data_IF_239039774475
#
_entry.id   IF_239039774475
#
_cell.length_a   1.000
_cell.length_b   1.000
_cell.length_c   1.000
_cell.angle_alpha   90.00
_cell.angle_beta   90.00
_cell.angle_gamma   90.00
#
_symmetry.space_group_name_H-M   'P 1'
#
loop_
_entity.id
_entity.type
_entity.pdbx_description
1 polymer ?
#
# COMPACT_ATOMS: atom_id res chain seq x y z
N UNK A 1 -4.96 -16.37 -25.33
CA UNK A 1 -5.05 -16.02 -23.80
C UNK A 1 -6.53 -16.87 -22.79
N UNK A 2 -6.28 -17.93 -22.12
CA UNK A 2 -7.38 -18.45 -21.27
C UNK A 2 -7.42 -17.69 -19.90
N UNK A 3 -8.51 -17.62 -19.68
CA UNK A 3 -9.48 -17.02 -18.34
C UNK A 3 -9.40 -17.83 -17.59
N UNK A 4 -8.96 -17.23 -16.48
CA UNK A 4 -8.54 -17.84 -14.82
C UNK A 4 -9.76 -17.63 -13.43
N UNK A 5 -9.75 -18.10 -13.12
CA UNK A 5 -10.61 -18.11 -12.18
C UNK A 5 -10.47 -18.19 -10.69
N UNK A 6 -10.88 -17.14 -10.16
CA UNK A 6 -9.97 -17.54 -8.24
C UNK A 6 -11.77 -17.61 -7.66
N UNK A 7 -11.70 -18.64 -6.98
CA UNK A 7 -13.20 -18.70 -6.32
C UNK A 7 -12.62 -18.67 -4.59
N UNK A 8 -13.52 -17.57 -3.80
CA UNK A 8 -13.39 -17.36 -2.05
C UNK A 8 -14.67 -18.54 -2.02
N UNK A 9 -14.36 -19.06 -0.55
CA UNK A 9 -14.78 -19.63 0.26
C UNK A 9 -14.84 -19.07 1.53
N UNK A 10 -15.90 -18.54 2.29
CA UNK A 10 -15.83 -18.46 3.72
C UNK A 10 -16.39 -19.52 4.71
N UNK A 11 -15.82 -20.18 5.42
CA UNK A 11 -16.14 -20.90 6.63
C UNK A 11 -16.31 -22.52 5.99
N UNK A 12 -16.57 -23.52 6.48
CA UNK A 12 -16.07 -24.99 6.47
C UNK A 12 -17.38 -25.50 5.51
N UNK A 13 -18.58 -24.62 5.39
CA UNK A 13 -19.86 -25.34 4.68
C UNK A 13 -19.95 -24.47 3.15
N UNK A 14 -18.79 -23.98 3.08
CA UNK A 14 -18.82 -22.88 1.93
C UNK A 14 -18.02 -23.73 0.67
N UNK A 15 -18.41 -24.25 -0.18
CA UNK A 15 -17.85 -25.30 -0.63
C UNK A 15 -17.66 -24.60 -2.54
N UNK A 16 -17.91 -23.27 -2.01
CA UNK A 16 -17.55 -22.43 -3.34
C UNK A 16 -18.83 -22.60 -4.92
N UNK A 17 -18.12 -22.50 -5.48
CA UNK A 17 -19.25 -21.77 -6.99
C UNK A 17 -18.57 -23.59 -8.03
N UNK A 18 -19.38 -24.19 -8.53
CA UNK A 18 -19.49 -24.40 -9.53
C UNK A 18 -19.20 -24.36 -10.72
N UNK A 19 -17.60 -24.70 -11.22
CA UNK A 19 -17.44 -23.79 -12.97
C UNK A 19 -17.05 -25.03 -13.66
N UNK A 20 -17.56 -26.49 -13.86
CA UNK A 20 -17.55 -27.28 -14.58
C UNK A 20 -17.97 -26.92 -15.83
N UNK A 21 -18.96 -26.21 -16.21
CA UNK A 21 -19.61 -25.45 -17.30
C UNK A 21 -18.70 -24.61 -18.20
N UNK A 22 -17.64 -24.14 -17.22
CA UNK A 22 -17.44 -22.76 -17.78
C UNK A 22 -15.80 -23.10 -18.05
N UNK A 23 -15.05 -22.60 -19.57
CA UNK A 23 -14.00 -23.05 -19.95
C UNK A 23 -13.00 -21.88 -19.51
N UNK A 24 -12.46 -22.22 -18.47
CA UNK A 24 -11.19 -21.49 -17.72
C UNK A 24 -9.75 -22.26 -18.37
N UNK A 25 -8.86 -22.05 -18.14
CA UNK A 25 -7.53 -22.07 -18.65
C UNK A 25 -6.78 -22.85 -16.95
N UNK A 26 -7.34 -22.33 -16.15
CA UNK A 26 -7.25 -22.93 -14.69
C UNK A 26 -8.00 -22.23 -13.40
N UNK A 27 -8.36 -22.72 -12.83
CA UNK A 27 -9.38 -22.69 -11.26
C UNK A 27 -8.72 -22.73 -9.91
N UNK A 28 -8.74 -21.79 -9.17
CA UNK A 28 -8.10 -21.89 -7.98
C UNK A 28 -9.29 -21.64 -6.94
N UNK A 29 -8.84 -22.25 -5.45
CA UNK A 29 -9.88 -21.72 -4.43
C UNK A 29 -8.66 -20.91 -3.34
N UNK A 30 -9.47 -19.70 -2.48
CA UNK A 30 -8.88 -19.17 -1.59
C UNK A 30 -9.86 -18.91 -0.66
N UNK A 31 -9.16 -19.57 0.67
CA UNK A 31 -10.32 -20.53 1.76
C UNK A 31 -9.75 -19.60 2.62
N UNK A 32 -10.72 -19.07 3.92
CA UNK A 32 -11.41 -18.06 4.94
C UNK A 32 -11.49 -19.12 6.17
N UNK A 33 -11.44 -18.67 7.15
CA UNK A 33 -12.05 -19.50 8.75
C UNK A 33 -12.26 -21.22 8.24
N UNK A 34 -11.68 -21.68 7.34
CA UNK A 34 -11.84 -23.60 7.10
C UNK A 34 -11.34 -24.02 8.62
N UNK A 35 -10.38 -23.35 9.43
CA UNK A 35 -10.16 -23.29 10.69
C UNK A 35 -8.85 -24.95 10.54
N UNK A 36 -8.81 -25.54 9.51
CA UNK A 36 -8.12 -26.94 9.56
C UNK A 36 -6.50 -27.06 8.96
N UNK A 37 -6.41 -25.67 7.87
CA UNK A 37 -5.00 -25.87 7.55
C UNK A 37 -3.83 -24.38 7.04
N UNK A 38 -3.29 -24.64 7.21
CA UNK A 38 -2.19 -23.60 6.50
C UNK A 38 -2.82 -22.99 5.13
N UNK A 39 -3.49 -23.18 4.50
CA UNK A 39 -3.96 -23.15 3.13
C UNK A 39 -4.85 -21.58 3.41
N UNK A 40 -5.60 -21.34 4.60
CA UNK A 40 -6.47 -20.38 4.68
C UNK A 40 -5.84 -18.88 4.60
N UNK A 41 -6.11 -18.05 4.22
CA UNK A 41 -5.17 -16.30 4.51
C UNK A 41 -5.64 -16.42 5.96
N UNK A 42 -4.68 -15.87 6.41
CA UNK A 42 -4.59 -15.43 7.71
C UNK A 42 -4.73 -14.15 7.97
N UNK A 43 -5.75 -13.80 8.27
CA UNK A 43 -6.53 -11.96 8.97
C UNK A 43 -6.13 -12.61 10.55
N UNK A 44 -6.83 -13.40 11.56
CA UNK A 44 -6.87 -13.80 12.69
C UNK A 44 -5.96 -12.22 13.49
N UNK A 45 -4.95 -11.86 13.55
CA UNK A 45 -4.39 -11.09 14.25
C UNK A 45 -5.12 -9.47 14.26
N UNK A 46 -5.56 -9.37 12.83
CA UNK A 46 -6.32 -8.03 12.45
C UNK A 46 -7.59 -7.95 13.38
N UNK A 47 -8.56 -9.37 13.37
CA UNK A 47 -9.85 -9.25 13.91
C UNK A 47 -9.19 -9.38 15.25
N UNK A 48 -8.40 -10.05 15.57
CA UNK A 48 -7.86 -10.08 17.82
C UNK A 48 -7.70 -8.77 17.84
N UNK A 49 -7.41 -7.41 17.07
CA UNK A 49 -7.28 -6.53 17.41
C UNK A 49 -8.06 -5.82 17.22
N UNK A 50 -9.27 -5.30 15.94
CA UNK A 50 -10.33 -5.28 16.27
C UNK A 50 -11.05 -5.59 17.68
N UNK A 51 -11.18 -6.84 18.57
CA UNK A 51 -12.11 -7.54 19.24
C UNK A 51 -11.28 -6.01 20.51
N UNK A 52 -9.95 -6.44 20.84
CA UNK A 52 -9.47 -5.96 21.70
C UNK A 52 -9.82 -4.61 21.77
N UNK A 53 -10.13 -3.90 20.44
CA UNK A 53 -10.23 -2.07 20.73
C UNK A 53 -11.42 -2.12 20.64
N UNK A 54 -12.54 -2.86 20.80
CA UNK A 54 -13.90 -3.09 20.47
C UNK A 54 -14.74 -2.24 19.20
N UNK A 55 -13.64 -2.57 18.14
CA UNK A 55 -14.19 -2.29 16.36
C UNK A 55 -15.02 -3.04 16.03
N UNK A 56 -16.17 -2.69 16.10
CA UNK A 56 -17.11 -3.00 15.49
C UNK A 56 -18.00 -2.62 13.99
N UNK A 57 -16.55 -2.96 12.83
CA UNK A 57 -17.00 -2.77 11.62
C UNK A 57 -18.18 -3.56 11.19
N UNK A 58 -19.54 -2.77 10.21
CA UNK A 58 -20.01 -3.02 9.71
C UNK A 58 -19.82 -4.71 8.64
N UNK A 59 -21.09 -5.64 8.53
CA UNK A 59 -20.75 -6.84 7.98
C UNK A 59 -20.26 -6.39 6.31
N UNK A 60 -20.79 -5.23 5.80
CA UNK A 60 -20.66 -4.64 4.49
C UNK A 60 -18.92 -4.83 4.55
N UNK A 61 -18.64 -3.92 5.85
CA UNK A 61 -17.09 -3.31 5.42
C UNK A 61 -16.43 -4.58 5.35
N UNK A 62 -16.71 -5.63 6.58
CA UNK A 62 -16.02 -7.39 6.30
C UNK A 62 -15.79 -7.95 5.24
N UNK A 63 -17.52 -7.78 4.16
CA UNK A 63 -16.89 -8.16 2.85
C UNK A 63 -16.22 -7.48 2.00
N UNK A 64 -15.72 -6.23 2.19
CA UNK A 64 -14.64 -5.27 1.44
C UNK A 64 -13.22 -6.19 1.82
N UNK A 65 -13.24 -6.58 3.12
CA UNK A 65 -11.83 -7.30 3.69
C UNK A 65 -11.40 -8.75 2.90
N UNK A 66 -12.81 -9.50 2.80
CA UNK A 66 -12.46 -10.78 1.48
C UNK A 66 -12.39 -10.44 0.12
N UNK A 67 -13.16 -9.32 -0.46
CA UNK A 67 -12.70 -8.85 -1.54
C UNK A 67 -11.26 -8.75 -1.56
N UNK A 68 -10.72 -7.43 -0.92
CA UNK A 68 -9.77 -7.23 -0.94
C UNK A 68 -8.27 -8.41 -0.30
N UNK A 69 -8.74 -9.38 -0.11
CA UNK A 69 -7.81 -10.13 0.65
C UNK A 69 -7.68 -11.22 -0.64
N UNK A 70 -9.02 -11.54 -1.50
CA UNK A 70 -9.22 -12.31 -2.97
C UNK A 70 -8.38 -11.71 -3.81
N UNK A 71 -8.32 -10.32 -4.27
CA UNK A 71 -8.03 -9.38 -5.10
C UNK A 71 -6.29 -10.10 -4.72
N UNK A 72 -6.05 -9.53 -3.47
CA UNK A 72 -4.25 -9.81 -3.95
C UNK A 72 -3.98 -11.01 -3.20
N UNK A 73 -4.76 -12.06 -3.34
CA UNK A 73 -4.62 -13.32 -3.81
C UNK A 73 -4.40 -13.86 -4.96
N UNK A 74 -5.19 -13.14 -5.78
CA UNK A 74 -5.15 -13.22 -7.35
C UNK A 74 -3.72 -12.54 -8.04
N UNK A 75 -3.79 -10.95 -7.57
CA UNK A 75 -2.57 -10.51 -7.61
C UNK A 75 -0.83 -10.76 -6.88
N UNK A 76 -1.33 -11.46 -6.42
CA UNK A 76 0.08 -12.12 -5.83
C UNK A 76 0.28 -13.68 -5.75
N UNK A 77 -0.60 -14.54 -6.49
CA UNK A 77 -0.43 -15.89 -7.08
C UNK A 77 -1.10 -16.43 -8.41
N UNK A 78 -1.83 -15.32 -9.02
CA UNK A 78 -1.15 -15.62 -10.34
C UNK A 78 -0.28 -15.05 -11.47
N UNK A 79 1.04 -15.88 -11.62
CA UNK A 79 2.31 -15.10 -12.82
C UNK A 79 1.83 -14.41 -14.05
N UNK A 80 2.23 -13.25 -13.95
CA UNK A 80 1.85 -12.73 -14.73
C UNK A 80 2.89 -13.64 -16.35
N UNK A 81 4.08 -13.58 -16.12
CA UNK A 81 5.02 -14.67 -17.01
C UNK A 81 4.09 -15.93 -17.46
N UNK A 82 3.42 -16.82 -16.88
CA UNK A 82 2.85 -17.90 -16.93
C UNK A 82 1.54 -17.75 -17.68
N UNK A 83 1.12 -16.97 -16.96
CA UNK A 83 -0.71 -16.75 -17.85
C UNK A 83 -1.28 -15.36 -18.38
N UNK A 84 -0.38 -14.37 -18.28
CA UNK A 84 -0.64 -13.10 -18.73
C UNK A 84 -0.52 -12.58 -20.22
N UNK A 85 -1.08 -12.21 -21.44
CA UNK A 85 -0.63 -11.84 -22.55
C UNK A 85 0.29 -11.01 -22.49
N UNK A 86 1.84 -11.55 -23.77
CA UNK A 86 3.03 -10.93 -23.71
C UNK A 86 3.41 -10.82 -22.19
N UNK A 87 3.41 -11.88 -21.06
CA UNK A 87 3.73 -11.52 -20.10
C UNK A 87 3.32 -10.22 -19.21
N UNK A 88 2.11 -9.72 -19.11
CA UNK A 88 1.38 -8.67 -19.04
C UNK A 88 0.21 -8.68 -18.38
N UNK A 89 -0.64 -8.92 -19.09
CA UNK A 89 -1.81 -8.34 -18.81
C UNK A 89 -2.63 -9.73 -18.79
N UNK A 90 -3.66 -10.28 -17.31
CA UNK A 90 -3.96 -11.06 -16.98
C UNK A 90 -5.59 -11.22 -16.90
N UNK A 91 -6.22 -12.28 -17.47
CA UNK A 91 -7.82 -12.19 -17.66
C UNK A 91 -8.32 -12.57 -16.26
N UNK A 92 -9.26 -12.56 -15.36
CA UNK A 92 -9.08 -12.96 -14.24
C UNK A 92 -10.79 -12.98 -13.46
N UNK A 93 -11.35 -13.98 -13.55
CA UNK A 93 -12.72 -13.60 -12.70
C UNK A 93 -12.46 -14.23 -11.35
N UNK A 94 -13.19 -13.11 -10.35
CA UNK A 94 -13.20 -13.66 -8.95
C UNK A 94 -14.44 -13.93 -8.85
N UNK A 95 -14.87 -15.05 -7.50
CA UNK A 95 -16.31 -15.54 -7.30
C UNK A 95 -16.41 -14.85 -5.93
N UNK A 96 -17.02 -14.11 -5.09
CA UNK A 96 -16.58 -13.78 -3.84
C UNK A 96 -18.05 -14.01 -2.86
N UNK A 97 -17.56 -14.59 -1.67
CA UNK A 97 -18.82 -14.73 -0.83
C UNK A 97 -19.33 -13.28 0.23
N UNK A 98 -20.53 -12.36 0.06
CA UNK A 98 -20.60 -11.54 1.24
C UNK A 98 -21.97 -11.44 1.30
N UNK A 99 -21.74 -10.75 2.71
CA UNK A 99 -23.46 -10.86 3.61
C UNK A 99 -24.31 -9.98 2.99
N UNK A 100 -24.75 -9.09 1.76
CA UNK A 100 -25.78 -8.52 0.74
C UNK A 100 -25.07 -8.82 -0.74
N UNK A 101 -25.61 -9.15 -1.23
CA UNK A 101 -25.62 -9.10 -3.00
C UNK A 101 -25.70 -8.11 -3.67
N UNK A 102 -27.26 -7.29 -3.14
CA UNK A 102 -27.42 -6.32 -4.18
C UNK A 102 -26.51 -5.12 -3.76
N UNK A 103 -25.68 -5.00 -2.78
CA UNK A 103 -24.87 -3.63 -2.12
C UNK A 103 -23.81 -3.87 -2.77
N UNK A 104 -23.35 -4.98 -3.46
CA UNK A 104 -21.89 -5.23 -3.95
C UNK A 104 -22.27 -5.22 -5.83
N UNK A 105 -23.34 -5.74 -6.25
CA UNK A 105 -23.48 -6.01 -7.78
C UNK A 105 -23.60 -4.37 -8.14
N UNK A 106 -24.05 -3.87 -6.96
CA UNK A 106 -23.90 -2.15 -7.76
C UNK A 106 -22.62 -1.55 -7.80
N UNK A 107 -21.69 -2.46 -6.96
CA UNK A 107 -20.42 -1.54 -6.54
C UNK A 107 -19.40 -2.41 -7.76
N UNK A 108 -19.86 -3.71 -8.18
CA UNK A 108 -19.26 -4.33 -9.65
C UNK A 108 -17.95 -3.57 -10.26
N UNK A 109 -18.96 -2.69 -10.98
CA UNK A 109 -18.05 -2.01 -11.94
C UNK A 109 -16.93 -0.81 -11.37
N UNK A 110 -17.84 -0.66 -10.27
CA UNK A 110 -16.47 0.75 -9.29
C UNK A 110 -14.99 -0.49 -8.75
N UNK A 111 -15.67 -1.36 -8.84
CA UNK A 111 -14.09 -2.37 -8.04
C UNK A 111 -13.28 -3.08 -9.09
N UNK A 112 -14.12 -3.07 -10.22
CA UNK A 112 -13.25 -3.66 -11.55
C UNK A 112 -12.41 -2.60 -12.45
N UNK A 113 -13.23 -1.14 -12.19
CA UNK A 113 -12.29 0.19 -12.67
C UNK A 113 -10.96 -0.11 -11.46
N UNK A 114 -11.29 0.08 -10.48
CA UNK A 114 -10.33 0.07 -9.27
C UNK A 114 -9.50 -0.91 -9.59
N UNK A 115 -9.22 -2.53 -9.81
CA UNK A 115 -8.37 -2.87 -9.94
C UNK A 115 -7.70 -3.06 -11.13
N UNK A 116 -8.33 -3.09 -12.19
CA UNK A 116 -7.50 -2.28 -13.26
C UNK A 116 -7.00 -1.39 -13.34
N UNK A 117 -7.44 -0.34 -12.62
CA UNK A 117 -5.99 0.67 -12.59
C UNK A 117 -4.68 0.58 -11.98
N UNK A 118 -5.33 -0.60 -10.75
CA UNK A 118 -4.27 -0.87 -9.93
C UNK A 118 -3.51 -1.61 -10.40
N UNK A 119 -3.47 -2.61 -11.52
CA UNK A 119 -2.99 -3.81 -11.95
C UNK A 119 -2.93 -4.00 -13.20
N UNK A 120 -3.47 -3.13 -13.91
CA UNK A 120 -3.52 -3.30 -15.34
C UNK A 120 -3.94 -4.42 -16.21
N UNK A 121 -4.62 -5.56 -15.18
CA UNK A 121 -5.26 -6.87 -15.82
C UNK A 121 -7.01 -6.54 -15.87
N UNK A 122 -7.87 -7.37 -16.87
CA UNK A 122 -9.19 -7.06 -17.08
C UNK A 122 -9.51 -8.17 -15.79
N UNK A 123 -10.43 -7.78 -15.05
CA UNK A 123 -11.23 -8.53 -14.00
C UNK A 123 -12.91 -8.19 -14.12
N UNK A 124 -13.03 -9.32 -13.45
CA UNK A 124 -14.70 -9.80 -13.48
C UNK A 124 -14.97 -10.24 -12.13
N UNK A 125 -15.54 -9.45 -11.84
CA UNK A 125 -16.44 -10.10 -10.26
C UNK A 125 -17.71 -10.71 -10.43
N UNK A 126 -18.01 -12.00 -9.53
CA UNK A 126 -19.45 -12.73 -9.26
C UNK A 126 -19.37 -12.10 -7.49
N UNK A 127 -20.78 -12.01 -7.37
CA UNK A 127 -20.76 -11.85 -5.88
C UNK A 127 -21.90 -12.98 -5.73
N UNK A 128 -21.37 -13.89 -4.47
CA UNK A 128 -22.55 -14.73 -4.20
C UNK A 128 -22.89 -14.29 -2.49
N UNK A 129 -24.40 -14.91 -2.07
CA UNK A 129 -24.32 -14.79 -0.59
C UNK A 129 -23.70 -15.92 -0.03
N UNK A 130 -22.89 -15.28 0.99
CA UNK A 130 -22.27 -15.95 2.00
C UNK A 130 -23.32 -17.37 3.15
N UNK A 131 -22.54 -18.32 3.30
CA UNK A 131 -23.59 -19.34 4.13
C UNK A 131 -24.05 -18.53 5.15
N UNK A 132 -25.49 -19.20 5.42
CA UNK A 132 -26.69 -18.71 6.97
C UNK A 132 -25.40 -18.67 8.42
N UNK A 133 -24.66 -19.66 8.14
CA UNK A 133 -23.59 -19.76 9.78
C UNK A 133 -22.10 -18.81 9.46
N UNK A 134 -21.90 -18.39 8.23
CA UNK A 134 -21.35 -17.42 7.97
C UNK A 134 -21.16 -15.95 7.82
N UNK A 135 -22.37 -15.98 8.26
CA UNK A 135 -23.26 -14.44 7.72
C UNK A 135 -22.28 -13.20 8.56
N UNK A 136 -21.70 -13.26 9.80
CA UNK A 136 -21.61 -12.34 10.60
C UNK A 136 -19.82 -12.93 10.90
N UNK A 137 -18.70 -12.21 10.36
CA UNK A 137 -17.34 -11.73 10.19
C UNK A 137 -16.90 -11.04 11.16
N UNK A 138 -17.57 -9.76 11.54
CA UNK A 138 -17.38 -9.01 12.61
C UNK A 138 -17.36 -9.55 13.82
N UNK A 139 -15.84 -9.75 14.51
CA UNK A 139 -15.76 -9.97 15.73
C UNK A 139 -16.48 -9.24 17.08
N UNK A 140 -16.95 -9.89 17.89
CA UNK A 140 -18.07 -9.36 18.89
C UNK A 140 -16.79 -9.24 19.96
N UNK A 141 -16.90 -7.77 20.39
CA UNK A 141 -15.77 -7.42 21.43
C UNK A 141 -16.66 -7.91 22.45
N UNK A 142 -15.57 -8.60 23.63
CA UNK A 142 -15.66 -8.68 25.33
C UNK A 142 -16.21 -7.21 25.97
N UNK A 143 -17.22 -6.21 26.09
CA UNK A 143 -17.48 -5.14 26.34
C UNK A 143 -17.02 -4.84 27.83
N UNK A 144 -16.77 -5.92 28.97
CA UNK A 144 -16.33 -5.76 29.94
C UNK A 144 -14.62 -5.67 30.22
N UNK A 145 -14.10 -6.40 29.15
CA UNK A 145 -12.62 -6.63 29.50
C UNK A 145 -12.11 -5.63 28.58
N UNK A 146 -12.39 -4.79 27.22
CA UNK A 146 -11.51 -4.15 26.30
C UNK A 146 -12.29 -2.65 26.65
N UNK A 147 -11.08 -1.93 26.19
CA UNK A 147 -11.96 -0.55 26.16
C UNK A 147 -11.03 0.04 25.38
N UNK A 148 -11.31 1.02 24.24
CA UNK A 148 -10.55 2.00 23.19
C UNK A 148 -9.82 2.79 24.48
N UNK A 149 -8.48 3.43 24.82
CA UNK A 149 -8.02 3.99 25.87
C UNK A 149 -7.84 5.69 25.55
N UNK A 150 -8.44 5.92 24.22
CA UNK A 150 -8.72 6.89 23.61
C UNK A 150 -10.01 7.01 22.72
N UNK A 151 -10.43 8.31 22.62
CA UNK A 151 -11.66 8.70 21.19
C UNK A 151 -10.92 9.26 20.48
N UNK A 152 -10.85 8.68 18.91
CA UNK A 152 -10.78 9.29 17.95
C UNK A 152 -11.17 9.17 16.77
N UNK A 153 -11.28 10.16 16.10
CA UNK A 153 -12.53 9.98 14.61
C UNK A 153 -11.03 9.64 13.22
N UNK A 154 -9.90 9.70 13.87
CA UNK A 154 -8.38 9.64 12.83
C UNK A 154 -7.94 8.12 12.72
N UNK A 155 -7.90 7.77 11.63
CA UNK A 155 -6.94 6.32 11.23
C UNK A 155 -6.17 7.15 10.38
N UNK A 156 -4.79 6.57 10.66
CA UNK A 156 -3.76 6.97 10.04
C UNK A 156 -2.54 5.40 9.61
N UNK A 157 -2.71 5.32 8.27
CA UNK A 157 -1.79 4.51 7.87
C UNK A 157 -0.68 4.31 8.17
N UNK A 158 0.20 3.75 8.66
CA UNK A 158 1.48 3.35 8.82
C UNK A 158 2.33 2.30 8.85
N UNK A 159 2.87 2.18 7.80
CA UNK A 159 4.41 1.17 6.95
C UNK A 159 5.50 1.23 7.92
N UNK A 160 5.17 2.03 8.41
CA UNK A 160 6.73 1.99 9.24
C UNK A 160 7.63 2.80 8.36
N UNK A 161 7.51 3.67 7.37
CA UNK A 161 8.27 4.43 6.32
C UNK A 161 8.90 5.92 6.91
N UNK A 162 9.28 6.52 6.38
CA UNK A 162 9.86 7.85 6.70
C UNK A 162 8.40 8.76 6.85
N UNK A 163 7.46 8.61 5.26
CA UNK A 163 6.47 9.51 5.29
C UNK A 163 5.33 9.10 6.01
N UNK A 164 5.14 7.55 6.17
CA UNK A 164 3.96 7.13 7.59
C UNK A 164 4.27 7.73 8.75
N UNK A 165 5.91 7.84 9.18
CA UNK A 165 5.98 8.12 10.54
C UNK A 165 5.93 9.97 10.78
N UNK A 166 6.37 10.90 9.89
CA UNK A 166 5.70 11.60 9.67
C UNK A 166 4.78 12.32 9.83
N UNK A 167 3.82 11.16 9.19
CA UNK A 167 2.46 11.51 9.43
C UNK A 167 2.12 11.47 10.77
N UNK A 168 2.50 10.30 11.16
CA UNK A 168 1.83 10.33 12.78
C UNK A 168 2.67 11.30 13.52
N UNK A 169 3.85 11.56 13.47
CA UNK A 169 4.53 12.71 14.33
C UNK A 169 3.27 14.02 13.64
N UNK A 170 2.98 14.74 12.83
CA UNK A 170 2.22 15.58 12.63
C UNK A 170 0.39 15.79 13.29
N UNK A 171 0.42 14.46 12.81
CA UNK A 171 -1.43 14.54 13.83
C UNK A 171 -1.18 14.61 15.09
N UNK A 172 -0.34 14.06 15.82
CA UNK A 172 -0.03 14.16 17.42
C UNK A 172 0.43 15.21 17.64
N UNK A 173 1.63 16.47 17.17
CA UNK A 173 1.56 18.05 17.27
C UNK A 173 0.64 18.37 17.00
N UNK A 174 -0.87 18.07 16.31
CA UNK A 174 -2.10 18.85 16.64
C UNK A 174 -3.20 18.82 17.32
N UNK A 175 -2.77 18.14 17.74
CA UNK A 175 -3.50 17.22 19.59
C UNK A 175 -4.31 16.32 18.81
N UNK A 176 -3.77 15.78 17.61
CA UNK A 176 -4.69 14.79 17.00
C UNK A 176 -4.03 13.28 17.22
N UNK A 177 -4.86 12.52 18.62
CA UNK A 177 -4.17 10.86 18.79
C UNK A 177 -4.79 9.71 17.91
N UNK A 178 -4.46 9.49 16.68
CA UNK A 178 -4.50 8.68 15.60
C UNK A 178 -4.82 7.47 15.61
N UNK A 179 -5.53 6.01 15.21
CA UNK A 179 -5.36 4.69 15.41
C UNK A 179 -4.46 4.08 14.73
N UNK A 180 -3.30 4.24 14.58
CA UNK A 180 -2.16 3.61 13.48
C UNK A 180 -2.42 2.26 13.03
N UNK A 181 -2.63 2.25 12.07
CA UNK A 181 -2.95 1.13 11.55
C UNK A 181 -1.34 0.67 10.24
N UNK A 182 -0.48 -0.76 10.83
CA UNK A 182 0.34 -1.20 10.10
C UNK A 182 -0.13 -2.49 9.49
N UNK A 183 0.23 -2.78 8.05
CA UNK A 183 0.14 -3.73 7.11
C UNK A 183 1.81 -4.67 7.11
N UNK A 184 2.17 -6.14 7.54
CA UNK A 184 3.13 -6.81 7.30
C UNK A 184 2.72 -7.68 6.58
N UNK A 185 3.26 -8.67 5.60
CA UNK A 185 3.18 -10.41 4.84
C UNK A 185 4.58 -10.68 5.97
N UNK A 186 5.48 -10.19 6.04
CA UNK A 186 7.21 -10.97 6.29
C UNK A 186 7.36 -10.31 7.76
N UNK A 187 8.74 -10.53 7.92
CA UNK A 187 9.04 -10.31 9.09
C UNK A 187 10.46 -9.14 8.88
N UNK A 188 10.20 -8.48 7.62
CA UNK A 188 11.45 -7.95 7.28
C UNK A 188 10.94 -6.05 7.63
N UNK A 189 9.67 -5.91 7.39
CA UNK A 189 9.47 -4.60 7.41
C UNK A 189 8.70 -4.61 9.13
N UNK A 190 8.35 -5.49 9.78
CA UNK A 190 7.78 -5.57 11.02
C UNK A 190 8.37 -5.00 12.54
N UNK A 191 9.39 -5.08 12.52
CA UNK A 191 10.31 -4.38 13.26
C UNK A 191 10.70 -2.93 13.08
N UNK A 192 10.96 -2.31 12.23
CA UNK A 192 10.50 -0.53 11.74
C UNK A 192 9.04 -0.51 12.51
N UNK A 193 8.26 -0.92 11.90
CA UNK A 193 6.93 -0.57 12.56
C UNK A 193 6.60 -0.69 13.79
N UNK A 194 7.41 -1.61 14.13
CA UNK A 194 7.42 -1.12 15.89
C UNK A 194 8.01 -0.45 16.37
N UNK A 195 9.32 -0.30 15.62
CA UNK A 195 10.37 0.64 16.62
C UNK A 195 10.06 2.06 16.40
N UNK A 196 9.32 2.47 15.56
CA UNK A 196 8.86 3.69 15.05
C UNK A 196 7.46 4.13 15.87
N UNK A 197 6.66 3.10 15.98
CA UNK A 197 5.61 3.25 16.91
C UNK A 197 6.38 3.11 18.45
N UNK A 198 6.99 2.44 18.98
CA UNK A 198 7.51 2.99 19.93
C UNK A 198 8.13 4.13 20.40
N UNK A 199 8.63 4.26 19.54
CA UNK A 199 9.38 6.20 19.50
C UNK A 199 8.65 7.01 19.39
N UNK A 200 6.93 6.38 19.10
CA UNK A 200 6.11 7.68 19.30
C UNK A 200 5.93 7.34 20.70
N UNK A 201 5.14 5.99 21.06
CA UNK A 201 4.94 6.23 22.42
C UNK A 201 5.87 6.60 23.68
N UNK A 202 7.14 6.81 23.30
CA UNK A 202 8.38 7.70 23.60
C UNK A 202 8.17 8.62 23.86
N UNK A 203 8.07 9.11 23.02
CA UNK A 203 8.13 10.94 22.71
C UNK A 203 6.71 11.83 23.01
N UNK A 204 5.66 10.61 23.39
CA UNK A 204 4.02 11.21 23.23
C UNK A 204 3.20 10.82 24.30
N UNK A 205 3.80 10.62 25.79
CA UNK A 205 3.52 9.55 26.31
C UNK A 205 2.22 10.08 26.70
N UNK A 206 1.37 11.18 26.84
CA UNK A 206 0.36 11.13 27.32
C UNK A 206 -0.85 10.94 26.37
N UNK A 207 -0.39 10.97 25.13
CA UNK A 207 -1.13 10.80 23.92
C UNK A 207 -1.60 9.11 23.39
N UNK A 208 -0.08 8.26 23.89
CA UNK A 208 -0.15 7.02 23.91
C UNK A 208 -1.17 6.16 22.40
N UNK A 209 -0.68 6.53 21.25
CA UNK A 209 -1.28 6.08 19.70
C UNK A 209 -1.47 4.67 19.77
N UNK A 210 -2.60 4.24 19.53
CA UNK A 210 -3.21 2.54 19.76
C UNK A 210 -2.93 2.26 18.26
N UNK A 211 -2.30 1.09 18.13
CA UNK A 211 -1.57 0.22 17.13
C UNK A 211 -2.10 -0.83 16.51
N UNK A 212 -3.00 -0.87 15.63
CA UNK A 212 -3.28 -2.26 14.93
C UNK A 212 -1.97 -2.36 13.89
N UNK A 213 -1.11 -4.09 14.26
CA UNK A 213 -0.58 -4.77 13.13
C UNK A 213 -0.89 -5.44 12.61
N UNK A 214 -1.77 -5.47 11.17
CA UNK A 214 -2.30 -6.73 10.76
C UNK A 214 -1.24 -7.24 9.45
N UNK A 215 -1.42 -8.53 10.18
CA UNK A 215 -0.60 -9.61 9.51
C UNK A 215 -1.58 -10.51 8.66
N UNK A 216 -1.60 -9.85 7.35
CA UNK A 216 -2.16 -10.62 6.07
C UNK A 216 -1.15 -11.58 5.22
N UNK A 217 -1.65 -12.92 5.70
CA UNK A 217 -0.62 -13.79 4.78
C UNK A 217 -1.48 -14.36 4.09
N UNK A 218 -1.73 -14.29 2.29
CA UNK A 218 -1.60 -15.34 1.85
C UNK A 218 -0.81 -16.73 1.11
N UNK A 219 -1.52 -18.05 1.23
CA UNK A 219 -1.30 -19.25 1.61
C UNK A 219 -0.42 -19.21 0.14
N UNK A 220 0.76 -19.67 0.08
CA UNK A 220 1.90 -20.34 -1.26
C UNK A 220 1.34 -21.35 -1.96
N UNK A 221 0.61 -22.54 -1.63
CA UNK A 221 0.20 -23.70 -1.65
C UNK A 221 -1.53 -23.64 -2.21
N UNK A 222 -2.11 -24.37 -3.01
CA UNK A 222 -3.24 -24.49 -3.64
C UNK A 222 -4.14 -23.20 -4.59
N UNK A 223 -3.48 -22.21 -4.16
CA UNK A 223 -4.06 -21.31 -5.37
C UNK A 223 -2.70 -21.00 -6.47
N UNK A 224 -3.31 -21.50 -7.54
CA UNK A 224 -2.30 -21.51 -8.84
C UNK A 224 -0.99 -22.14 -8.82
N UNK A 225 -0.52 -22.53 -7.94
CA UNK A 225 1.15 -22.85 -7.56
C UNK A 225 1.96 -22.46 -8.07
N UNK A 226 1.73 -20.44 -8.15
CA UNK A 226 2.75 -20.06 -8.66
C UNK A 226 2.71 -18.60 -7.92
N UNK A 227 3.53 -18.09 -8.18
CA UNK A 227 4.23 -16.23 -7.32
C UNK A 227 4.06 -15.63 -8.18
N UNK A 228 3.83 -13.82 -7.53
CA UNK A 228 3.84 -12.78 -8.81
C UNK A 228 4.25 -12.05 -7.65
N UNK A 229 5.60 -11.36 -8.14
CA UNK A 229 6.21 -10.65 -7.49
C UNK A 229 6.00 -8.68 -6.96
N UNK A 230 5.14 -8.71 -8.25
CA UNK A 230 4.67 -7.16 -8.46
C UNK A 230 3.84 -6.45 -7.31
N UNK A 231 2.86 -7.41 -6.63
CA UNK A 231 2.33 -6.80 -5.45
C UNK A 231 1.57 -5.48 -5.68
N UNK A 232 0.65 -5.02 -6.75
CA UNK A 232 0.09 -3.87 -7.22
C UNK A 232 -1.32 -3.69 -6.52
N UNK A 233 -1.98 -5.08 -6.15
CA UNK A 233 -2.78 -5.08 -5.34
C UNK A 233 -2.82 -4.71 -3.99
N UNK A 234 -1.50 -4.54 -3.34
CA UNK A 234 -1.23 -4.44 -1.99
C UNK A 234 -1.86 -3.19 -1.67
N UNK A 235 -2.18 -2.32 -2.23
CA UNK A 235 -2.42 -0.79 -1.82
C UNK A 235 -3.97 -0.83 -1.35
N UNK A 236 -4.45 -1.38 -2.08
CA UNK A 236 -6.31 -1.60 -1.85
C UNK A 236 -6.12 -2.57 -0.74
N UNK A 237 -5.38 -3.57 -0.57
CA UNK A 237 -5.91 -4.63 1.16
C UNK A 237 -5.48 -3.11 1.87
N UNK A 238 -4.62 -2.50 1.91
CA UNK A 238 -4.02 -1.42 2.82
C UNK A 238 -5.13 -0.33 3.08
N UNK A 239 -5.26 0.14 1.94
CA UNK A 239 -6.58 0.91 2.21
C UNK A 239 -7.96 0.51 3.29
N UNK A 240 -8.14 -0.43 2.63
CA UNK A 240 -9.16 -1.73 3.30
C UNK A 240 -9.38 -1.66 4.48
N UNK A 241 -7.90 -2.28 4.92
CA UNK A 241 -7.89 -2.30 6.30
C UNK A 241 -7.42 -1.03 7.16
N UNK A 242 -7.47 0.13 6.71
CA UNK A 242 -7.88 1.72 7.45
C UNK A 242 -9.07 2.05 7.37
N UNK A 243 -9.64 1.52 6.13
CA UNK A 243 -11.08 1.81 6.00
C UNK A 243 -12.16 1.39 6.64
N UNK A 244 -11.72 -0.46 7.49
CA UNK A 244 -12.85 -1.26 8.25
C UNK A 244 -12.59 -0.08 9.48
N UNK A 245 -11.14 0.04 9.82
CA UNK A 245 -11.37 0.60 11.52
C UNK A 245 -11.54 1.75 11.41
N UNK A 246 -11.66 2.77 10.35
CA UNK A 246 -12.23 4.03 9.86
C UNK A 246 -13.97 4.16 10.20
N UNK A 247 -14.28 3.34 9.99
CA UNK A 247 -16.28 2.59 9.94
C UNK A 247 -15.95 2.36 10.91
N UNK A 248 -15.26 2.20 11.72
CA UNK A 248 -16.08 1.62 12.95
C UNK A 248 -15.75 2.54 14.15
N UNK A 249 -15.01 3.72 13.80
CA UNK A 249 -14.79 4.77 14.66
C UNK A 249 -16.07 5.78 14.85
N UNK A 250 -17.02 5.72 14.06
CA UNK A 250 -17.99 6.63 14.41
C UNK A 250 -18.54 7.03 12.58
N UNK A 251 -19.59 7.87 12.67
CA UNK A 251 -20.61 8.17 10.99
C UNK A 251 -20.05 9.17 10.49
N UNK A 252 -18.73 9.60 11.09
CA UNK A 252 -17.61 10.55 10.43
C UNK A 252 -16.17 10.39 10.80
N UNK A 253 -14.97 9.95 9.98
CA UNK A 253 -14.15 9.45 10.28
C UNK A 253 -13.14 9.88 9.21
N UNK A 254 -11.47 10.01 9.46
CA UNK A 254 -10.65 10.60 8.47
C UNK A 254 -9.63 9.26 8.56
N UNK A 255 -9.24 8.83 7.45
CA UNK A 255 -8.43 7.77 6.59
C UNK A 255 -7.07 8.71 6.19
N UNK A 256 -6.28 9.01 7.12
CA UNK A 256 -4.84 9.80 6.67
C UNK A 256 -3.87 8.38 6.38
N UNK A 257 -3.40 8.95 4.88
CA UNK A 257 -2.28 8.58 3.94
C UNK A 257 -1.24 8.93 3.83
N UNK A 258 -0.39 9.29 4.43
CA UNK A 258 0.68 10.30 4.30
C UNK A 258 1.45 9.75 3.23
N UNK A 259 1.77 9.97 2.04
CA UNK A 259 2.55 9.82 1.13
C UNK A 259 3.03 11.47 0.56
N UNK A 260 4.49 11.41 -0.11
CA UNK A 260 4.57 12.66 -1.01
C UNK A 260 4.15 12.70 -2.27
N UNK A 261 3.96 13.82 -2.61
CA UNK A 261 3.67 13.75 -4.03
C UNK A 261 4.69 13.48 -5.34
N UNK A 262 5.64 13.13 -5.31
CA UNK A 262 6.25 12.04 -6.27
C UNK A 262 5.80 10.83 -6.28
N UNK A 263 6.19 9.90 -5.17
CA UNK A 263 5.78 8.66 -4.87
C UNK A 263 3.91 8.86 -5.47
N UNK A 264 3.26 9.42 -4.29
CA UNK A 264 1.73 9.70 -4.98
C UNK A 264 1.23 9.28 -6.64
N UNK A 265 1.95 9.98 -7.60
CA UNK A 265 1.87 10.37 -9.07
C UNK A 265 2.83 8.72 -9.51
N UNK A 266 3.83 8.58 -8.78
CA UNK A 266 4.49 6.88 -9.50
C UNK A 266 4.87 7.84 -10.76
N UNK A 267 5.09 8.39 -11.26
CA UNK A 267 5.69 8.30 -12.66
C UNK A 267 6.21 7.41 -13.63
N UNK A 268 6.20 6.21 -14.19
CA UNK A 268 7.45 5.85 -15.25
C UNK A 268 9.05 6.51 -15.22
N UNK A 269 9.76 6.70 -14.64
CA UNK A 269 11.23 6.88 -14.83
C UNK A 269 11.83 6.90 -16.26
N UNK A 270 11.01 5.91 -17.19
CA UNK A 270 11.66 5.85 -18.54
C UNK A 270 10.79 5.08 -19.01
N UNK A 271 10.75 4.95 -20.56
CA UNK A 271 9.64 4.41 -21.55
C UNK A 271 9.50 2.87 -20.93
N UNK A 272 10.80 1.96 -20.69
CA UNK A 272 10.74 0.65 -20.25
C UNK A 272 10.15 0.14 -19.15
N UNK A 273 9.71 1.12 -18.34
CA UNK A 273 8.87 1.07 -16.99
C UNK A 273 7.51 1.59 -16.78
N UNK A 274 7.04 1.79 -18.21
CA UNK A 274 5.59 2.06 -18.64
C UNK A 274 4.93 0.29 -18.31
N UNK A 275 3.98 0.75 -17.06
CA UNK A 275 3.85 -0.73 -16.78
C UNK A 275 4.40 -1.28 -15.83
N UNK A 276 5.76 -1.49 -15.56
CA UNK A 276 6.13 -2.25 -15.00
C UNK A 276 6.29 -2.00 -13.48
N UNK A 277 5.97 -2.19 -12.29
CA UNK A 277 6.31 -2.09 -10.67
C UNK A 277 5.93 -1.06 -10.39
N UNK A 278 5.03 -0.46 -11.12
CA UNK A 278 4.55 1.19 -10.51
C UNK A 278 3.69 0.57 -9.66
N UNK A 279 3.15 0.91 -8.22
CA UNK A 279 2.39 1.20 -7.42
C UNK A 279 1.73 2.44 -7.35
N UNK A 280 0.68 2.53 -7.69
CA UNK A 280 -0.51 3.88 -7.99
C UNK A 280 -1.26 3.45 -6.19
N UNK A 281 -0.34 3.31 -5.14
CA UNK A 281 -1.01 3.75 -4.19
C UNK A 281 -1.55 4.75 -3.01
N UNK A 282 -1.28 6.00 -4.05
CA UNK A 282 -1.81 7.58 -3.38
C UNK A 282 -2.11 8.36 -4.61
N UNK A 283 -2.37 7.41 -5.81
CA UNK A 283 -2.58 8.25 -7.02
C UNK A 283 -3.86 9.02 -6.91
N UNK A 284 -4.25 10.40 -7.38
CA UNK A 284 -5.55 11.14 -6.98
C UNK A 284 -6.60 10.26 -8.00
N UNK A 285 -6.62 9.53 -8.95
CA UNK A 285 -7.70 8.78 -9.40
C UNK A 285 -8.06 7.83 -8.65
N UNK A 286 -7.32 7.01 -8.14
CA UNK A 286 -7.32 5.71 -7.02
C UNK A 286 -7.63 6.74 -5.85
N UNK A 287 -7.96 7.63 -5.54
CA UNK A 287 -8.38 8.13 -4.14
C UNK A 287 -9.52 8.25 -4.73
N UNK A 288 -9.84 8.75 -5.65
CA UNK A 288 -11.24 9.59 -5.59
C UNK A 288 -12.25 8.55 -6.11
N UNK A 289 -11.34 7.20 -6.72
CA UNK A 289 -12.41 5.90 -6.94
C UNK A 289 -13.11 5.21 -5.51
N UNK A 290 -11.69 5.09 -5.23
CA UNK A 290 -12.03 4.53 -3.12
C UNK A 290 -13.12 5.33 -2.22
N UNK A 291 -12.98 6.55 -2.42
CA UNK A 291 -13.76 7.54 -2.08
C UNK A 291 -15.27 7.22 -2.42
N UNK A 292 -15.18 7.77 -3.80
CA UNK A 292 -16.89 7.19 -4.60
C UNK A 292 -17.16 5.42 -3.70
N UNK A 293 -16.66 4.94 -3.45
CA UNK A 293 -16.65 3.40 -2.93
C UNK A 293 -17.07 3.23 -1.42
N UNK A 294 -16.48 4.68 -1.57
CA UNK A 294 -16.48 4.61 -0.01
C UNK A 294 -17.97 5.39 0.69
N UNK A 295 -18.35 5.91 -0.14
CA UNK A 295 -19.34 6.67 -0.16
C UNK A 295 -20.66 6.44 -0.63
N UNK A 296 -20.61 5.33 -1.55
CA UNK A 296 -21.59 4.50 -1.86
C UNK A 296 -22.11 3.64 -0.95
N UNK A 297 -20.92 2.82 0.05
CA UNK A 297 -21.13 2.06 0.86
C UNK A 297 -21.65 2.45 2.42
N UNK A 298 -21.85 4.13 2.13
CA UNK A 298 -22.16 4.95 3.98
C UNK A 298 -20.97 4.31 4.10
N UNK A 299 -20.03 4.09 4.28
CA UNK A 299 -18.58 3.99 5.24
C UNK A 299 -18.58 4.89 5.91
N UNK A 300 -18.55 6.88 5.92
CA UNK A 300 -18.66 7.66 7.11
C UNK A 300 -17.58 7.52 6.98
N UNK A 301 -16.43 7.30 6.01
CA UNK A 301 -14.79 7.73 5.58
C UNK A 301 -14.20 8.70 4.91
N UNK A 302 -13.53 9.74 5.14
CA UNK A 302 -12.66 10.52 4.09
C UNK A 302 -11.32 9.99 4.00
N UNK A 303 -11.04 9.90 2.70
CA UNK A 303 -9.27 9.53 2.34
C UNK A 303 -9.03 10.93 2.72
N UNK A 304 -7.78 11.12 3.07
CA UNK A 304 -6.88 12.24 3.48
C UNK A 304 -5.09 11.84 3.08
N UNK A 305 -4.82 12.57 2.13
CA UNK A 305 -3.57 12.58 1.91
C UNK A 305 -3.06 14.18 2.18
N UNK A 306 -2.66 14.52 3.31
CA UNK A 306 -1.79 15.64 3.69
C UNK A 306 -1.08 16.22 3.26
N UNK A 307 0.27 15.48 2.33
CA UNK A 307 1.45 15.61 1.98
C UNK A 307 1.26 15.77 0.29
N UNK A 308 0.29 15.44 -0.26
CA UNK A 308 0.20 14.94 -1.63
C UNK A 308 0.70 16.00 -2.74
N UNK A 309 1.47 17.39 -1.81
CA UNK A 309 1.90 18.74 -3.06
C UNK A 309 3.28 19.20 -2.23
N UNK A 310 3.72 17.95 -1.33
CA UNK A 310 5.07 17.96 -0.54
C UNK A 310 6.31 17.38 -1.45
N UNK A 311 7.04 17.96 -1.62
CA UNK A 311 8.26 16.65 -1.66
C UNK A 311 8.35 15.86 -0.37
N UNK A 312 9.52 14.93 -0.48
CA UNK A 312 9.82 14.03 0.84
C UNK A 312 11.07 14.83 1.54
N UNK A 313 11.75 16.12 0.88
CA UNK A 313 12.65 16.96 1.77
C UNK A 313 11.45 18.01 2.16
N UNK A 314 10.57 18.43 1.52
CA UNK A 314 9.49 19.53 2.36
C UNK A 314 8.99 18.81 3.81
N UNK A 315 8.30 17.42 3.08
CA UNK A 315 7.64 16.85 4.65
C UNK A 315 8.72 16.67 5.78
N UNK A 316 10.07 16.35 5.41
CA UNK A 316 11.67 16.27 6.60
C UNK A 316 11.40 17.62 7.23
N UNK A 317 11.91 18.35 6.42
CA UNK A 317 11.79 20.17 6.72
C UNK A 317 10.53 20.49 7.39
N UNK A 318 9.17 20.78 7.17
CA UNK A 318 8.39 21.04 7.71
C UNK A 318 8.16 20.19 9.24
N UNK A 319 8.00 18.63 8.91
CA UNK A 319 8.00 17.96 10.17
C UNK A 319 8.30 18.68 11.70
N UNK A 320 6.56 18.80 12.52
CA UNK A 320 6.65 19.26 13.95
C UNK A 320 7.54 19.04 14.83
N UNK A 321 7.85 17.36 14.75
CA UNK A 321 9.59 16.71 15.49
C UNK A 321 10.80 16.35 14.42
N UNK A 322 11.20 16.63 13.86
CA UNK A 322 11.72 16.80 12.60
C UNK A 322 13.22 15.68 13.05
N UNK A 323 13.30 15.95 14.61
CA UNK A 323 14.66 15.70 15.54
C UNK A 323 14.16 13.51 16.11
N UNK A 324 13.16 13.77 15.95
CA UNK A 324 12.45 12.27 16.20
C UNK A 324 12.44 11.32 14.95
N UNK A 325 12.43 12.00 14.04
CA UNK A 325 12.51 11.43 12.64
C UNK A 325 13.92 10.90 12.60
N UNK A 326 15.02 12.08 12.60
CA UNK A 326 16.18 11.50 12.43
C UNK A 326 16.97 10.39 13.30
N UNK A 327 16.32 10.49 14.60
CA UNK A 327 16.93 9.57 15.45
C UNK A 327 16.13 8.17 15.09
N UNK A 328 15.60 7.89 14.52
CA UNK A 328 14.25 6.57 14.74
C UNK A 328 14.60 6.31 13.25
N UNK A 329 15.27 4.67 13.16
CA UNK A 329 15.43 4.20 11.75
C UNK A 329 14.21 3.66 11.68
N UNK A 330 13.59 4.45 9.95
CA UNK A 330 12.58 4.53 9.16
C UNK A 330 12.83 3.01 8.22
N UNK A 331 11.99 3.01 7.54
CA UNK A 331 12.41 1.69 6.63
C UNK A 331 11.70 1.74 5.21
N UNK A 332 11.65 2.48 4.19
CA UNK A 332 11.84 3.31 2.88
C UNK A 332 12.12 2.67 1.72
N UNK A 333 12.63 1.30 2.08
CA UNK A 333 13.22 0.47 0.95
C UNK A 333 13.09 -0.71 -0.04
N UNK A 334 12.90 -0.52 -1.20
CA UNK A 334 12.35 -1.53 -1.69
C UNK A 334 12.41 -3.02 -1.47
N UNK A 335 14.26 -3.33 -1.87
CA UNK A 335 14.81 -4.39 -1.72
C UNK A 335 15.87 -3.84 -0.31
N UNK A 336 14.75 -4.06 0.82
CA UNK A 336 15.83 -4.27 2.19
C UNK A 336 16.90 -5.44 2.08
N UNK A 337 18.24 -5.31 2.82
CA UNK A 337 19.21 -6.00 2.42
C UNK A 337 20.36 -6.46 3.39
N UNK A 338 20.88 -6.98 3.67
CA UNK A 338 22.29 -7.05 4.35
C UNK A 338 22.30 -8.37 5.53
N UNK A 339 20.86 -8.82 5.70
CA UNK A 339 20.36 -9.94 6.49
C UNK A 339 21.46 -11.15 6.44
N UNK A 340 21.79 -11.78 5.06
CA UNK A 340 22.56 -12.72 4.94
C UNK A 340 24.10 -12.20 4.80
N UNK A 341 24.57 -10.94 5.19
CA UNK A 341 25.81 -10.38 5.25
C UNK A 341 25.82 -9.82 7.00
N UNK A 342 24.82 -10.47 8.04
CA UNK A 342 24.92 -10.22 8.80
C UNK A 342 24.90 -8.56 9.61
N UNK A 343 23.82 -7.81 8.42
CA UNK A 343 23.79 -6.45 8.66
C UNK A 343 22.53 -6.33 8.90
N UNK A 344 21.64 -7.34 9.26
CA UNK A 344 20.58 -6.87 9.57
C UNK A 344 19.89 -6.44 8.39
N UNK A 345 18.19 -5.70 8.54
CA UNK A 345 17.84 -4.93 7.20
C UNK A 345 17.99 -4.02 7.21
N UNK A 346 18.95 -3.27 6.44
CA UNK A 346 19.51 -2.24 5.88
C UNK A 346 19.09 -1.71 5.02
N UNK A 347 19.12 0.25 4.19
CA UNK A 347 18.47 0.02 2.99
C UNK A 347 19.27 -0.13 1.98
N UNK A 348 19.49 -0.34 0.81
CA UNK A 348 20.23 -0.96 -0.01
C UNK A 348 21.30 0.75 -0.97
N UNK A 349 20.06 1.50 -0.67
CA UNK A 349 21.21 2.65 -1.30
C UNK A 349 20.92 3.15 -2.59
N UNK A 350 20.34 2.44 -3.10
CA UNK A 350 20.39 2.70 -4.76
C UNK A 350 19.44 3.01 -5.47
N UNK A 351 18.42 2.01 -4.65
CA UNK A 351 16.69 2.16 -5.56
C UNK A 351 16.01 3.37 -5.19
N UNK A 352 15.18 3.72 -6.37
CA UNK A 352 14.10 4.55 -6.17
C UNK A 352 14.00 5.28 -4.91
N UNK A 353 13.54 4.21 -3.87
CA UNK A 353 13.08 4.78 -2.47
C UNK A 353 14.07 5.41 -1.39
N UNK A 354 15.22 4.60 -1.61
CA UNK A 354 16.77 5.55 -1.32
C UNK A 354 16.97 6.42 -1.79
N UNK A 355 17.19 6.19 -3.15
CA UNK A 355 17.55 7.56 -3.76
C UNK A 355 16.51 9.24 -3.05
N UNK A 356 15.43 8.60 -3.41
CA UNK A 356 14.35 9.35 -2.99
C UNK A 356 14.63 10.06 -1.17
N UNK A 357 14.74 8.69 -0.18
CA UNK A 357 15.15 9.74 0.65
C UNK A 357 16.17 9.59 1.08
N UNK A 358 17.68 10.02 0.65
CA UNK A 358 18.69 10.42 0.68
C UNK A 358 18.98 11.87 0.02
N UNK A 359 18.17 12.44 -0.81
CA UNK A 359 17.52 13.60 -1.24
C UNK A 359 17.09 14.71 -0.60
N UNK A 360 15.68 13.63 -0.01
CA UNK A 360 14.91 14.11 1.12
C UNK A 360 15.85 14.57 2.25
N UNK A 361 16.86 13.72 3.11
CA UNK A 361 17.88 14.52 3.96
C UNK A 361 18.66 15.83 3.46
N UNK A 362 19.27 15.42 2.62
CA UNK A 362 19.87 16.88 2.01
C UNK A 362 19.43 17.72 1.89
N UNK A 363 17.56 17.70 0.98
CA UNK A 363 16.48 19.10 0.57
C UNK A 363 16.86 19.78 1.92
N UNK A 364 16.12 18.92 2.97
CA UNK A 364 15.99 19.73 4.16
C UNK A 364 16.67 19.96 5.60
N UNK A 365 18.31 19.89 5.02
CA UNK A 365 19.43 19.98 5.55
C UNK A 365 19.05 19.29 7.02
N UNK A 366 18.79 18.12 7.13
CA UNK A 366 18.75 17.18 8.06
C UNK A 366 20.59 16.32 7.54
N UNK A 367 21.02 15.82 8.09
CA UNK A 367 21.87 14.75 8.57
C UNK A 367 21.03 13.38 8.35
N UNK A 368 21.62 12.57 7.36
CA UNK A 368 21.28 10.85 7.42
C UNK A 368 22.07 10.12 8.61
N UNK A 369 21.31 10.22 9.45
CA UNK A 369 22.65 9.12 10.09
C UNK A 369 22.30 7.57 9.61
N UNK A 370 21.79 6.95 8.88
CA UNK A 370 21.74 5.56 8.61
C UNK A 370 22.58 4.87 7.68
N UNK A 371 23.16 3.90 7.91
CA UNK A 371 24.13 3.14 6.71
C UNK A 371 23.15 2.96 5.60
N UNK A 372 23.47 2.87 4.55
CA UNK A 372 23.31 2.11 3.11
C UNK A 372 24.29 1.00 2.94
N UNK A 373 23.74 -0.10 2.00
CA UNK A 373 24.52 -1.03 2.02
C UNK A 373 25.74 -0.71 1.00
N UNK A 374 24.62 0.42 -0.11
CA UNK A 374 25.98 0.98 -1.55
C UNK A 374 25.82 2.27 -1.23
N UNK A 375 27.14 3.18 -0.93
CA UNK A 375 26.99 4.34 -1.37
C UNK A 375 27.32 4.68 -2.68
N UNK A 376 26.37 5.71 -2.83
CA UNK A 376 26.03 6.16 -4.59
C UNK A 376 27.19 6.73 -4.66
N UNK A 377 28.05 7.60 -3.56
CA UNK A 377 29.65 8.80 -4.24
C UNK A 377 30.43 7.99 -4.13
N UNK A 378 30.13 6.59 -4.08
CA UNK A 378 31.54 5.53 -4.16
C UNK A 378 32.33 6.01 -5.58
N UNK A 379 33.77 6.33 -5.55
CA UNK A 379 34.60 7.10 -6.66
C UNK A 379 34.82 5.56 -7.67
N UNK A 380 34.49 5.13 -7.54
CA UNK A 380 34.78 3.58 -8.04
C UNK A 380 33.57 4.12 -9.25
N UNK A 381 32.50 4.71 -9.24
CA UNK A 381 31.30 4.46 -9.63
C UNK A 381 30.48 3.27 -9.78
N UNK A 382 29.47 3.34 -10.48
CA UNK A 382 27.98 2.02 -10.33
C UNK A 382 27.61 1.97 -11.20
N UNK A 383 27.96 0.42 -11.68
CA UNK A 383 27.29 -0.32 -12.78
C UNK A 383 26.08 -0.32 -13.37
N UNK A 384 25.84 0.04 -15.07
CA UNK A 384 24.53 0.89 -14.81
C UNK A 384 23.84 -0.75 -15.22
N UNK A 385 24.86 -1.84 -15.70
CA UNK A 385 24.00 -3.40 -16.07
C UNK A 385 23.80 -3.72 -15.03
N UNK A 386 24.16 -3.09 -13.78
CA UNK A 386 23.72 -3.80 -12.35
C UNK A 386 22.27 -2.79 -11.68
N UNK A 387 21.84 -3.85 -10.88
CA UNK A 387 20.46 -2.71 -10.23
C UNK A 387 20.81 -1.67 -9.75
N UNK A 388 22.39 -1.94 -8.96
CA UNK A 388 22.99 -0.44 -8.34
C UNK A 388 23.15 0.86 -8.89
N UNK A 389 23.23 0.77 -10.56
CA UNK A 389 23.01 2.28 -11.25
C UNK A 389 21.69 2.13 -12.67
N UNK A 390 21.25 1.37 -12.56
CA UNK A 390 20.01 1.45 -13.43
C UNK A 390 18.87 2.39 -12.87
N UNK A 391 18.45 2.88 -11.08
CA UNK A 391 17.57 3.30 -11.07
C UNK A 391 18.15 4.70 -10.83
N UNK A 392 19.62 5.08 -10.90
CA UNK A 392 20.34 6.20 -11.20
C UNK A 392 20.59 7.02 -12.65
N UNK A 393 20.72 5.72 -13.38
CA UNK A 393 20.48 6.38 -14.47
C UNK A 393 19.19 6.52 -14.97
N UNK A 394 17.82 5.84 -14.82
CA UNK A 394 16.86 6.26 -14.84
C UNK A 394 16.56 7.88 -14.36
N UNK A 395 16.85 8.31 -13.32
CA UNK A 395 16.60 9.50 -12.69
C UNK A 395 17.19 10.57 -13.59
N UNK A 396 18.86 10.58 -14.11
CA UNK A 396 19.38 11.56 -14.67
C UNK A 396 18.77 11.24 -16.08
N UNK A 397 17.81 10.20 -16.63
CA UNK A 397 17.22 10.31 -18.22
C UNK A 397 16.35 11.41 -18.07
N UNK A 398 15.45 10.66 -16.52
CA UNK A 398 14.02 11.69 -16.65
C UNK A 398 14.49 13.23 -16.22
N UNK A 399 15.62 13.71 -15.30
CA UNK A 399 15.80 14.86 -15.42
C UNK A 399 16.18 15.63 -16.42
N UNK A 400 17.62 14.92 -17.37
CA UNK A 400 18.28 15.89 -18.35
C UNK A 400 16.38 15.79 -19.68
N UNK A 401 15.87 14.77 -19.31
CA UNK A 401 14.27 14.98 -20.79
C UNK A 401 13.56 15.98 -20.01
N UNK A 402 13.00 16.27 -18.96
CA UNK A 402 12.40 17.36 -18.35
C UNK A 402 13.61 18.59 -18.67
N UNK A 403 14.38 18.75 -18.25
CA UNK A 403 15.33 20.04 -18.30
C UNK A 403 15.12 20.61 -20.05
N UNK A 404 15.44 19.53 -20.76
CA UNK A 404 15.20 19.66 -22.38
C UNK A 404 13.98 19.75 -23.10
N UNK A 405 12.65 19.48 -22.45
CA UNK A 405 11.59 19.68 -22.62
C UNK A 405 10.04 19.90 -21.66
N UNK A 406 10.45 20.83 -20.94
CA UNK A 406 9.19 21.08 -20.25
C UNK A 406 8.45 20.69 -20.04
N UNK A 407 7.10 20.69 -21.63
CA UNK A 407 6.02 20.36 -21.67
C UNK A 407 5.93 18.79 -21.35
N UNK A 408 6.90 18.06 -21.80
CA UNK A 408 6.73 16.41 -21.47
C UNK A 408 6.90 15.83 -20.10
N UNK A 409 7.18 16.90 -18.87
CA UNK A 409 6.52 16.45 -17.41
C UNK A 409 4.90 16.57 -17.59
N UNK A 410 4.34 17.77 -18.05
CA UNK A 410 2.81 17.79 -18.11
C UNK A 410 1.84 16.76 -18.92
N UNK A 411 2.90 16.32 -19.73
CA UNK A 411 1.92 15.42 -20.82
C UNK A 411 2.20 13.76 -20.02
N UNK A 412 3.32 13.54 -19.48
CA UNK A 412 3.55 12.52 -18.84
C UNK A 412 2.55 12.47 -17.42
N UNK A 413 2.92 13.40 -16.42
CA UNK A 413 1.74 13.35 -15.19
C UNK A 413 0.16 13.20 -15.88
N UNK A 414 -0.35 13.85 -17.35
CA UNK A 414 -1.48 13.80 -17.32
C UNK A 414 -2.00 12.82 -17.64
N UNK A 415 -1.27 11.75 -18.42
CA UNK A 415 -0.75 10.57 -18.80
C UNK A 415 -1.10 9.67 -17.77
N UNK A 416 -0.84 9.78 -16.61
CA UNK A 416 -1.10 8.89 -15.34
C UNK A 416 -2.51 8.79 -15.19
N UNK A 417 -3.42 9.78 -15.44
CA UNK A 417 -5.04 9.35 -14.80
C UNK A 417 -5.23 10.58 -14.73
N UNK A 418 -6.69 10.82 -13.97
CA UNK A 418 -7.76 12.11 -13.30
C UNK A 418 -6.59 12.35 -12.24
N UNK A 419 -6.43 13.85 -12.25
CA UNK A 419 -5.36 14.63 -11.15
C UNK A 419 -6.54 15.54 -10.43
N UNK A 420 -7.98 15.68 -10.37
CA UNK A 420 -8.78 16.63 -10.48
C UNK A 420 -8.48 17.92 -10.91
N UNK A 421 -9.28 18.68 -10.25
CA UNK A 421 -8.50 20.54 -9.93
C UNK A 421 -7.38 20.77 -10.41
N UNK A 422 -6.36 20.13 -9.23
CA UNK A 422 -4.87 20.69 -9.30
C UNK A 422 -4.37 19.91 -9.65
N UNK A 423 -4.32 20.22 -11.11
CA UNK A 423 -3.02 19.43 -11.84
C UNK A 423 -1.73 20.20 -11.64
N UNK A 424 -1.54 21.56 -12.07
CA UNK A 424 -0.62 22.47 -11.98
C UNK A 424 0.53 22.24 -10.52
N UNK A 425 -0.45 22.08 -9.79
CA UNK A 425 0.10 22.04 -7.89
C UNK A 425 0.67 20.02 -8.23
N UNK A 426 0.37 19.27 -8.86
CA UNK A 426 0.93 17.82 -9.21
C UNK A 426 2.55 18.17 -10.10
N UNK A 427 2.50 18.71 -11.09
CA UNK A 427 3.20 19.40 -11.83
C UNK A 427 4.66 20.36 -11.29
N UNK A 428 3.82 20.89 -10.09
CA UNK A 428 5.07 21.85 -9.41
C UNK A 428 6.29 21.02 -8.49
N UNK A 429 4.75 20.48 -7.74
CA UNK A 429 5.95 19.20 -6.58
C UNK A 429 6.61 18.01 -7.49
N UNK A 430 5.90 17.54 -8.67
CA UNK A 430 7.07 16.67 -9.06
C UNK A 430 8.01 16.94 -9.86
N UNK A 431 8.25 18.37 -10.11
CA UNK A 431 9.38 19.24 -10.43
C UNK A 431 10.78 19.53 -9.28
N UNK A 432 9.63 19.80 -8.46
CA UNK A 432 10.73 20.45 -6.60
C UNK A 432 11.07 18.65 -6.72
N UNK A 433 10.38 17.70 -6.80
CA UNK A 433 11.04 16.73 -6.48
C UNK A 433 12.05 15.86 -7.09
N UNK A 434 12.04 15.96 -8.43
CA UNK A 434 13.05 15.76 -9.43
C UNK A 434 14.00 16.79 -9.16
N UNK A 435 13.96 18.19 -8.98
CA UNK A 435 15.30 18.49 -8.39
C UNK A 435 15.99 18.19 -6.85
N UNK A 436 15.72 18.26 -6.28
CA UNK A 436 15.76 17.15 -4.45
C UNK A 436 17.04 16.30 -5.03
N UNK A 437 15.93 15.34 -6.67
CA UNK A 437 16.97 14.13 -6.65
C UNK A 437 17.98 14.45 -7.47
N UNK A 438 17.94 15.51 -8.32
CA UNK A 438 19.05 15.89 -9.49
C UNK A 438 20.24 16.09 -8.53
N UNK A 439 19.60 17.11 -7.74
CA UNK A 439 21.09 18.02 -6.51
C UNK A 439 21.59 16.75 -5.91
N UNK A 440 21.00 15.19 -5.59
CA UNK A 440 21.46 14.46 -4.96
C UNK A 440 22.60 13.64 -5.89
N UNK A 441 22.14 13.05 -7.12
CA UNK A 441 22.97 12.74 -7.86
C UNK A 441 23.61 12.96 -9.38
N UNK A 442 23.33 14.07 -9.43
CA UNK A 442 24.43 15.10 -10.45
C UNK A 442 25.69 14.44 -10.01
N UNK A 443 26.26 14.85 -8.55
CA UNK A 443 27.97 14.26 -8.82
C UNK A 443 27.87 12.57 -8.73
N UNK A 444 27.07 11.42 -9.00
CA UNK A 444 27.33 10.34 -9.19
C UNK A 444 27.86 9.77 -10.04
N UNK A 445 28.93 9.15 -10.42
CA UNK A 445 29.50 8.27 -11.44
C UNK A 445 28.67 7.44 -11.63
N UNK A 446 28.37 6.94 -12.90
CA UNK A 446 28.29 6.19 -13.61
C UNK A 446 29.16 5.08 -14.78
N UNK A 447 29.44 3.84 -14.72
CA UNK A 447 30.29 3.07 -15.35
C UNK A 447 29.71 2.06 -16.16
#
# INVERSE_FOLDING_TARGET
>A
MGKLALVATVGIEDKGVDLTDKTYEKTAKVTFLHHANKLDVSWNAFLSHLKKLKLEPSEVAMDLLVIACTMYAADTRISRTTYGEDGWTRLVDLYIPVSDTEIWEKQQITLQNIFKFLTGDVWTIYFRKRSKDDLKLCPKGNLKRYKMPYQTDTVCLFSGGMDSFIGAIDLLEQNITPLLIGHSKSADVSPFQKRCGDALQKAYPAKKPERIYAFIKIPKEGIFNSEEHTERGRSFLFLTLGSICASALGESSTLVVPENGMISLNIPLTPLRVGSHSTRTTHPQYFSMMQSLFDNLKFGVKINNPYQFKTKGEMLRDCKNKNLVIDTETMSCSHPSGRYEGLGNIHCGYCVPCIIRQASYKASGAKDNFNYRRDIHDKTGLRIDKAEGADILAFKYMVGKVKKHPMFLTALIRATGSLGENVDGYIDVYKRSLQEVDDLINPVKLK
#
